data_IF_213421948628
#
_entry.id   IF_213421948628
#
_cell.length_a   1.000
_cell.length_b   1.000
_cell.length_c   1.000
_cell.angle_alpha   90.00
_cell.angle_beta   90.00
_cell.angle_gamma   90.00
#
_symmetry.space_group_name_H-M   'P 1'
#
loop_
_entity.id
_entity.type
_entity.pdbx_description
1 polymer ?
#
# COMPACT_ATOMS: atom_id res chain seq x y z
N UNK A 1 2.45 7.00 19.69
CA UNK A 1 2.02 6.55 21.35
C UNK A 1 2.23 7.07 22.52
N UNK A 2 3.45 7.27 22.71
CA UNK A 2 4.13 7.75 24.08
C UNK A 2 3.73 9.78 23.83
N UNK A 3 3.90 10.10 22.87
CA UNK A 3 3.43 12.20 22.91
C UNK A 3 2.14 11.97 23.46
N UNK A 4 1.19 11.08 22.27
CA UNK A 4 -0.48 11.58 22.56
C UNK A 4 -1.39 10.81 24.04
N UNK A 5 0.31 9.60 24.33
CA UNK A 5 -0.33 9.37 26.00
C UNK A 5 -0.09 10.27 27.16
N UNK A 6 0.90 11.39 26.78
CA UNK A 6 0.79 12.43 27.98
C UNK A 6 -0.78 13.34 28.72
N UNK A 7 -0.55 12.99 29.70
CA UNK A 7 -1.76 13.97 30.16
C UNK A 7 -2.21 15.51 29.63
N UNK A 8 -3.32 15.96 29.68
CA UNK A 8 -3.15 17.71 29.04
C UNK A 8 -3.62 17.52 27.27
N UNK A 9 -3.67 18.33 26.51
CA UNK A 9 -3.59 18.78 24.92
C UNK A 9 -2.44 18.39 24.50
N UNK A 10 -2.67 17.18 23.70
CA UNK A 10 -1.37 17.32 22.59
C UNK A 10 -1.90 18.19 21.70
N UNK A 11 -0.83 18.95 21.11
CA UNK A 11 -0.88 19.71 20.15
C UNK A 11 -0.18 19.18 18.61
N UNK A 12 -0.63 19.63 17.40
CA UNK A 12 0.22 19.07 16.41
C UNK A 12 1.74 19.23 16.26
N UNK A 13 2.22 20.62 16.70
CA UNK A 13 2.94 20.93 16.68
C UNK A 13 4.16 19.94 17.86
N UNK A 14 3.77 19.14 18.76
CA UNK A 14 4.48 18.11 19.33
C UNK A 14 5.05 16.36 18.50
N UNK A 15 4.19 16.63 17.21
CA UNK A 15 4.74 15.57 16.52
C UNK A 15 5.14 15.88 14.93
N UNK A 16 4.81 17.17 14.70
CA UNK A 16 5.43 17.80 13.68
C UNK A 16 6.63 17.53 13.41
N UNK A 17 7.66 17.60 14.06
CA UNK A 17 9.02 17.40 13.87
C UNK A 17 9.50 15.87 13.88
N UNK A 18 8.56 14.91 14.25
CA UNK A 18 8.50 13.69 13.54
C UNK A 18 7.88 13.22 12.01
N UNK A 19 6.55 14.18 11.95
CA UNK A 19 5.70 13.35 10.50
C UNK A 19 6.25 15.03 9.74
N UNK A 20 7.00 15.50 9.70
CA UNK A 20 7.82 16.07 8.27
C UNK A 20 7.64 15.29 6.98
N UNK A 21 7.11 15.58 6.12
CA UNK A 21 7.32 15.03 4.55
C UNK A 21 8.40 15.09 4.13
N UNK A 22 9.39 16.26 4.33
CA UNK A 22 10.78 16.23 3.78
C UNK A 22 11.52 15.16 4.61
N UNK A 23 11.83 14.73 5.70
CA UNK A 23 11.98 13.36 5.96
C UNK A 23 11.82 12.46 5.45
N UNK A 24 10.70 12.34 4.84
CA UNK A 24 9.68 11.08 4.15
C UNK A 24 10.37 11.00 2.43
N UNK A 25 11.20 12.01 2.10
CA UNK A 25 11.56 12.16 1.05
C UNK A 25 13.43 11.82 0.83
N UNK A 26 13.75 12.02 2.07
CA UNK A 26 14.87 11.85 2.97
C UNK A 26 15.41 9.87 2.83
N UNK A 27 14.18 9.42 3.09
CA UNK A 27 13.80 8.27 3.67
C UNK A 27 14.33 7.77 2.51
N UNK A 28 12.99 7.84 1.28
CA UNK A 28 13.36 7.41 -0.47
C UNK A 28 14.61 7.14 -0.76
N UNK A 29 15.03 8.40 -0.67
CA UNK A 29 16.80 8.81 -1.19
C UNK A 29 17.53 7.84 -0.63
N UNK A 30 17.86 7.79 0.60
CA UNK A 30 19.18 6.76 1.18
C UNK A 30 18.62 5.44 1.49
N UNK A 31 17.34 4.89 1.68
CA UNK A 31 16.82 3.72 1.77
C UNK A 31 16.80 3.75 3.65
N UNK A 32 16.70 4.86 4.15
CA UNK A 32 16.49 4.33 5.80
C UNK A 32 15.23 4.54 6.31
N UNK A 33 14.35 3.55 6.69
CA UNK A 33 13.34 3.39 6.73
C UNK A 33 13.21 4.21 8.10
N UNK A 34 14.03 4.16 8.92
CA UNK A 34 13.96 5.05 10.14
C UNK A 34 13.81 6.12 10.23
N UNK A 35 13.78 7.08 9.17
CA UNK A 35 14.35 8.44 8.99
C UNK A 35 13.37 8.94 9.06
N UNK A 36 12.19 8.43 9.02
CA UNK A 36 10.92 9.29 8.64
C UNK A 36 9.98 8.42 8.74
N UNK A 37 8.47 9.11 8.52
CA UNK A 37 7.48 8.40 8.20
C UNK A 37 7.06 8.01 6.63
N UNK A 38 6.86 7.12 6.65
CA UNK A 38 6.25 6.76 5.06
C UNK A 38 4.88 6.25 4.77
N UNK A 39 4.43 6.17 3.90
CA UNK A 39 2.73 5.48 3.15
C UNK A 39 3.21 4.15 2.82
N UNK A 40 2.32 2.77 3.08
CA UNK A 40 2.03 1.72 2.86
C UNK A 40 0.39 1.29 3.15
N UNK A 41 0.34 0.94 2.53
CA UNK A 41 -1.14 0.15 2.59
C UNK A 41 -0.94 -1.37 2.50
N UNK A 42 -1.92 -1.88 3.55
CA UNK A 42 -1.88 -2.94 3.62
C UNK A 42 -1.93 -3.95 2.72
N UNK A 43 -1.88 -4.04 1.73
CA UNK A 43 -1.63 -4.55 0.27
C UNK A 43 -0.85 -4.80 -0.57
N UNK A 44 0.12 -4.26 0.34
CA UNK A 44 1.71 -4.88 0.25
C UNK A 44 2.22 -5.84 0.69
N UNK A 45 1.34 -6.04 1.56
CA UNK A 45 1.27 -8.17 2.01
C UNK A 45 0.92 -8.75 0.30
N UNK A 46 0.26 -8.19 -0.19
CA UNK A 46 0.18 -9.05 -1.88
C UNK A 46 0.86 -8.81 -2.98
N UNK A 47 2.04 -8.06 -2.45
CA UNK A 47 3.14 -7.68 -3.18
C UNK A 47 4.19 -8.51 -3.29
N UNK A 48 4.77 -9.25 -4.13
CA UNK A 48 5.90 -10.22 -3.83
C UNK A 48 6.51 -10.19 -5.34
N UNK A 49 6.33 -9.21 -5.96
CA UNK A 49 7.47 -9.02 -7.16
C UNK A 49 7.31 -7.33 -7.36
N UNK A 50 8.33 -7.03 -8.88
CA UNK A 50 8.50 -5.42 -8.82
C UNK A 50 9.12 -5.65 -10.42
N UNK A 51 7.95 -5.59 -11.02
CA UNK A 51 7.62 -5.38 -13.06
C UNK A 51 7.71 -3.97 -12.78
N UNK A 52 7.95 -3.74 -14.15
CA UNK A 52 8.07 -2.61 -14.64
C UNK A 52 6.21 -2.10 -14.51
N UNK A 53 6.23 -0.91 -14.45
CA UNK A 53 4.79 -0.24 -14.75
C UNK A 53 3.91 -0.67 -16.09
N UNK A 54 4.47 -1.40 -17.15
CA UNK A 54 3.81 -1.53 -18.32
C UNK A 54 3.28 -3.34 -17.86
N UNK A 55 4.29 -3.93 -17.84
CA UNK A 55 3.82 -5.63 -17.65
C UNK A 55 2.75 -5.41 -16.34
N UNK A 56 2.92 -4.69 -14.93
CA UNK A 56 2.17 -4.44 -14.45
C UNK A 56 0.96 -4.24 -14.28
N UNK A 57 0.36 -2.99 -15.15
CA UNK A 57 -0.64 -2.97 -16.06
C UNK A 57 -1.58 -3.89 -16.91
N UNK A 58 -0.32 -4.13 -17.88
CA UNK A 58 -0.59 -5.76 -18.44
C UNK A 58 -1.03 -6.64 -17.77
N UNK A 59 -0.69 -7.06 -16.89
CA UNK A 59 -1.00 -8.34 -16.18
C UNK A 59 -2.53 -7.94 -15.46
N UNK A 60 -2.24 -6.88 -14.70
CA UNK A 60 -3.58 -6.55 -14.07
C UNK A 60 -5.21 -6.94 -14.74
N UNK A 61 -5.13 -6.15 -16.19
CA UNK A 61 -6.04 -6.45 -17.49
C UNK A 61 -6.19 -7.31 -17.51
N UNK A 62 -5.15 -8.66 -17.81
CA UNK A 62 -5.58 -9.66 -18.48
C UNK A 62 -5.65 -10.70 -17.29
N UNK A 63 -5.17 -10.96 -16.03
CA UNK A 63 -5.79 -11.24 -14.94
C UNK A 63 -7.41 -11.14 -14.77
N UNK A 64 -7.63 -9.55 -14.88
CA UNK A 64 -9.21 -9.35 -14.38
C UNK A 64 -10.18 -10.24 -15.55
N UNK A 65 -9.61 -9.88 -17.21
CA UNK A 65 -10.41 -10.53 -18.35
C UNK A 65 -10.69 -12.56 -17.98
N UNK A 66 -8.84 -12.89 -17.77
CA UNK A 66 -9.47 -14.21 -17.39
C UNK A 66 -10.41 -14.71 -16.07
N UNK A 67 -10.06 -13.80 -15.10
CA UNK A 67 -11.40 -14.08 -14.11
C UNK A 67 -12.75 -14.08 -14.47
N UNK A 68 -12.64 -12.98 -15.93
CA UNK A 68 -14.53 -12.97 -16.40
C UNK A 68 -14.88 -13.82 -17.18
N UNK A 69 -13.83 -14.39 -17.91
CA UNK A 69 -14.34 -15.34 -19.24
C UNK A 69 -14.24 -16.33 -18.89
N UNK A 70 -13.44 -16.79 -17.65
CA UNK A 70 -13.21 -18.14 -17.56
C UNK A 70 -13.74 -18.68 -16.06
N UNK A 71 -13.15 -17.76 -14.81
CA UNK A 71 -13.56 -18.43 -13.27
C UNK A 71 -14.78 -18.40 -12.88
N UNK A 72 -15.61 -16.87 -13.62
CA UNK A 72 -17.13 -16.70 -13.38
C UNK A 72 -17.87 -17.39 -13.99
N UNK A 73 -17.42 -17.44 -15.62
CA UNK A 73 -18.31 -18.08 -16.04
C UNK A 73 -18.24 -20.00 -15.71
N UNK A 74 -17.22 -20.49 -15.22
CA UNK A 74 -17.31 -21.77 -14.77
C UNK A 74 -18.25 -21.73 -13.32
N UNK A 75 -18.40 -21.13 -12.52
CA UNK A 75 -18.91 -20.69 -11.37
C UNK A 75 -20.59 -20.70 -12.09
N UNK A 76 -21.20 -19.48 -13.71
CA UNK A 76 -22.39 -19.89 -13.29
C UNK A 76 -22.66 -21.17 -14.24
N UNK A 77 -22.23 -21.96 -14.79
CA UNK A 77 -21.82 -23.22 -15.37
C UNK A 77 -22.37 -24.04 -14.27
N UNK A 78 -21.68 -23.78 -13.22
CA UNK A 78 -21.86 -25.07 -11.64
C UNK A 78 -23.40 -24.87 -11.77
N UNK A 79 -23.44 -23.53 -11.40
CA UNK A 79 -24.85 -23.50 -11.06
C UNK A 79 -26.08 -23.53 -11.74
N UNK A 80 -25.68 -23.72 -12.95
CA UNK A 80 -26.80 -24.34 -14.43
C UNK A 80 -26.93 -26.20 -14.28
N UNK A 81 -26.05 -26.62 -13.67
CA UNK A 81 -26.06 -28.19 -14.27
C UNK A 81 -26.88 -28.57 -12.91
#
# INVERSE_FOLDING_TARGET
>A
MEIESRPGATRFEDIQPLVQGAKGKELFAEGDLERGIWSAGMVVGLVDDIPSCEELIQRIVADAEEIISDRLAKVLQALLA
#
